data_IF_021359563079
#
_entry.id   IF_021359563079
#
_cell.length_a   1.000
_cell.length_b   1.000
_cell.length_c   1.000
_cell.angle_alpha   90.00
_cell.angle_beta   90.00
_cell.angle_gamma   90.00
#
_symmetry.space_group_name_H-M   'P 1'
#
loop_
_entity.id
_entity.type
_entity.pdbx_description
1 polymer ?
#
# COMPACT_ATOMS: atom_id res chain seq x y z
N UNK A 1 21.21 22.37 2.35
CA UNK A 1 21.08 21.68 3.51
C UNK A 1 20.30 20.56 3.36
N UNK A 2 20.78 19.39 3.12
CA UNK A 2 20.03 17.81 3.11
C UNK A 2 19.65 16.92 4.35
N UNK A 3 18.56 16.49 3.99
CA UNK A 3 17.79 15.58 5.18
C UNK A 3 18.63 14.45 4.79
N UNK A 4 18.07 13.26 5.27
CA UNK A 4 18.61 11.70 5.01
C UNK A 4 17.53 11.25 5.49
N UNK A 5 17.84 9.94 4.84
CA UNK A 5 16.07 8.69 4.64
C UNK A 5 17.08 7.59 5.61
N UNK A 6 15.90 7.06 6.69
CA UNK A 6 16.42 5.73 7.09
C UNK A 6 15.30 4.71 6.83
N UNK A 7 16.16 4.12 5.78
CA UNK A 7 15.09 3.18 5.59
C UNK A 7 14.42 1.83 7.09
N UNK A 8 13.20 2.05 7.18
CA UNK A 8 12.65 1.29 8.41
C UNK A 8 12.31 -0.33 8.00
N UNK A 9 11.67 -0.03 6.81
CA UNK A 9 11.28 -1.21 6.60
C UNK A 9 10.65 -1.72 5.27
N UNK A 10 10.53 -3.01 4.83
CA UNK A 10 9.58 -2.87 3.23
C UNK A 10 8.68 -4.06 3.55
N UNK A 11 7.65 -4.12 2.97
CA UNK A 11 6.58 -4.53 3.10
C UNK A 11 6.25 -5.04 1.39
N UNK A 12 5.41 -6.26 1.58
CA UNK A 12 4.37 -6.53 0.06
C UNK A 12 3.07 -5.64 -0.07
N UNK A 13 2.70 -5.23 -1.03
CA UNK A 13 1.58 -4.38 -1.65
C UNK A 13 0.74 -5.20 -1.59
N UNK A 14 -0.25 -5.35 -0.64
CA UNK A 14 -2.16 -6.03 -0.95
C UNK A 14 -2.97 -5.26 -2.07
N UNK A 15 -3.86 -5.56 -2.62
CA UNK A 15 -5.09 -5.18 -3.08
C UNK A 15 -6.51 -5.39 -1.97
N UNK A 16 -6.80 -4.65 -1.62
CA UNK A 16 -8.03 -4.71 -0.70
C UNK A 16 -9.41 -3.90 -1.62
N UNK A 17 -10.39 -4.58 -1.26
CA UNK A 17 -11.81 -3.77 -1.26
C UNK A 17 -12.76 -3.77 -0.18
N UNK A 18 -13.76 -3.41 -0.35
CA UNK A 18 -14.77 -3.62 0.27
C UNK A 18 -15.88 -4.70 0.06
N UNK A 19 -16.71 -5.65 1.15
CA UNK A 19 -16.98 -7.10 0.60
C UNK A 19 -17.50 -6.66 -0.71
N UNK A 20 -18.71 -5.55 -0.64
CA UNK A 20 -19.54 -5.44 -1.56
C UNK A 20 -18.50 -5.45 -2.90
N UNK A 21 -17.50 -4.83 -3.05
CA UNK A 21 -16.67 -4.50 -4.52
C UNK A 21 -16.26 -5.75 -4.29
N UNK A 22 -15.64 -6.28 -3.58
CA UNK A 22 -14.74 -7.92 -3.88
C UNK A 22 -16.02 -8.99 -4.40
N UNK A 23 -17.43 -8.79 -4.00
CA UNK A 23 -18.67 -9.38 -4.76
C UNK A 23 -18.73 -9.21 -6.21
N UNK A 24 -18.50 -8.50 -6.01
CA UNK A 24 -18.75 -8.04 -7.95
C UNK A 24 -17.76 -8.03 -9.03
N UNK A 25 -16.15 -8.41 -8.19
CA UNK A 25 -15.35 -8.48 -9.31
C UNK A 25 -15.72 -10.02 -9.93
N UNK A 26 -14.78 -10.01 -11.11
CA UNK A 26 -15.14 -11.05 -11.93
C UNK A 26 -14.08 -11.65 -12.28
N UNK A 27 -13.90 -13.24 -11.21
CA UNK A 27 -12.60 -14.41 -12.31
C UNK A 27 -12.09 -14.24 -11.40
N UNK A 28 -10.54 -15.00 -11.10
CA UNK A 28 -9.55 -14.85 -10.46
C UNK A 28 -8.60 -14.18 -10.56
N UNK A 29 -7.93 -13.77 -8.98
CA UNK A 29 -7.28 -12.82 -9.16
C UNK A 29 -5.77 -13.14 -9.64
N UNK A 30 -4.78 -12.58 -10.44
CA UNK A 30 -5.20 -10.64 -10.55
C UNK A 30 -6.03 -10.63 -11.78
N UNK A 31 -6.68 -11.31 -12.68
CA UNK A 31 -7.82 -10.89 -13.83
C UNK A 31 -8.68 -10.50 -13.42
N UNK A 32 -9.08 -10.70 -12.34
CA UNK A 32 -10.41 -9.88 -11.95
C UNK A 32 -10.16 -8.43 -11.61
N UNK A 33 -8.79 -7.95 -11.44
CA UNK A 33 -8.57 -6.42 -11.98
C UNK A 33 -9.20 -5.22 -12.92
N UNK A 34 -9.47 -6.25 -14.14
CA UNK A 34 -9.47 -5.99 -15.53
C UNK A 34 -10.89 -5.09 -15.46
N UNK A 35 -10.56 -3.87 -15.81
CA UNK A 35 -12.02 -3.33 -15.95
C UNK A 35 -12.87 -2.85 -14.31
N UNK A 36 -11.54 -3.37 -13.72
CA UNK A 36 -12.18 -2.90 -11.90
C UNK A 36 -11.98 -1.34 -11.85
N UNK A 37 -12.99 -0.98 -10.91
CA UNK A 37 -12.41 0.38 -10.47
C UNK A 37 -11.51 0.56 -9.24
N UNK A 38 -10.19 1.29 -9.16
CA UNK A 38 -9.11 1.29 -8.57
C UNK A 38 -8.62 2.23 -8.46
N UNK A 39 -8.22 2.59 -6.91
CA UNK A 39 -7.66 3.70 -6.01
C UNK A 39 -6.39 3.81 -5.68
N UNK A 40 -5.67 4.37 -6.67
CA UNK A 40 -3.92 3.93 -6.39
C UNK A 40 -3.54 5.65 -5.59
N UNK A 41 -2.64 5.84 -5.49
CA UNK A 41 -1.32 6.12 -5.16
C UNK A 41 -0.94 7.91 -6.39
N UNK A 42 -0.72 8.84 -5.93
CA UNK A 42 -0.54 9.91 -7.23
C UNK A 42 1.02 9.40 -8.08
N UNK A 43 0.79 9.70 -9.29
CA UNK A 43 1.44 8.97 -10.44
C UNK A 43 3.16 9.58 -10.09
N UNK A 44 3.33 10.76 -8.97
CA UNK A 44 4.89 10.99 -9.04
C UNK A 44 5.48 10.02 -7.73
N UNK A 45 5.03 8.98 -7.51
CA UNK A 45 5.71 8.07 -6.39
C UNK A 45 6.32 7.05 -6.77
N UNK A 46 6.57 6.71 -6.01
CA UNK A 46 7.76 4.97 -6.67
C UNK A 46 6.58 4.21 -6.37
N UNK A 47 6.21 3.86 -5.45
CA UNK A 47 4.99 2.86 -5.41
C UNK A 47 4.54 2.71 -6.03
N UNK A 48 3.75 3.92 -6.86
CA UNK A 48 2.94 4.19 -8.12
C UNK A 48 3.18 3.25 -9.48
N UNK A 49 4.42 4.21 -9.41
CA UNK A 49 5.57 3.35 -11.48
C UNK A 49 5.10 2.05 -10.60
N UNK A 50 5.61 1.32 -9.64
CA UNK A 50 6.26 0.05 -9.64
C UNK A 50 4.28 -1.11 -9.63
N UNK A 51 3.63 -0.14 -9.08
CA UNK A 51 2.08 -0.80 -9.34
C UNK A 51 1.84 -1.09 -10.56
N UNK A 52 2.16 0.52 -11.51
CA UNK A 52 1.69 0.50 -13.01
C UNK A 52 2.29 -0.80 -13.54
N UNK A 53 3.52 -1.11 -13.11
CA UNK A 53 4.62 -1.92 -14.07
C UNK A 53 3.60 -3.41 -13.50
N UNK A 54 3.76 -3.41 -12.53
CA UNK A 54 2.96 -4.97 -11.71
C UNK A 54 1.40 -5.28 -12.85
N UNK A 55 0.83 -4.48 -12.64
CA UNK A 55 -0.53 -4.28 -13.42
C UNK A 55 -0.37 -4.30 -15.31
N UNK A 56 0.33 -4.30 -15.94
CA UNK A 56 0.51 -4.09 -16.83
C UNK A 56 1.51 -5.53 -17.16
N UNK A 57 2.18 -6.67 -16.44
CA UNK A 57 2.95 -7.08 -16.68
C UNK A 57 2.02 -8.75 -16.38
N UNK A 58 0.50 -8.48 -15.64
CA UNK A 58 -0.30 -9.30 -15.14
C UNK A 58 -1.44 -9.01 -16.85
N UNK A 59 -1.60 -7.87 -17.34
CA UNK A 59 -2.31 -7.80 -18.65
C UNK A 59 -3.68 -7.71 -18.14
N UNK A 60 -3.85 -6.62 -16.99
CA UNK A 60 -4.58 -6.31 -16.44
C UNK A 60 -5.00 -4.52 -17.06
N UNK A 61 -6.08 -4.22 -17.13
CA UNK A 61 -6.01 -2.47 -17.07
C UNK A 61 -7.52 -2.40 -16.89
N UNK A 62 -7.49 -1.37 -15.43
CA UNK A 62 -8.39 -1.25 -13.88
C UNK A 62 -9.11 0.41 -14.28
N UNK A 63 -9.40 0.62 -14.01
CA UNK A 63 -9.97 2.07 -14.49
C UNK A 63 -9.20 2.72 -13.27
N UNK A 64 -8.71 3.88 -13.18
CA UNK A 64 -8.35 4.29 -12.31
C UNK A 64 -9.46 5.78 -11.85
N UNK A 65 -10.14 5.51 -10.77
CA UNK A 65 -11.15 6.73 -10.45
C UNK A 65 -11.01 7.59 -9.58
N UNK A 66 -9.98 7.55 -8.88
CA UNK A 66 -8.94 8.46 -7.78
C UNK A 66 -7.54 8.27 -7.74
N UNK A 67 -6.85 9.26 -7.23
CA UNK A 67 -5.58 9.36 -6.95
C UNK A 67 -4.98 10.17 -5.61
N UNK A 68 -4.44 9.54 -4.75
CA UNK A 68 -4.46 10.12 -3.36
C UNK A 68 -3.26 10.37 -3.38
N UNK A 69 -2.87 11.38 -2.48
CA UNK A 69 -1.48 11.77 -2.01
C UNK A 69 -1.52 10.54 -0.32
N UNK A 70 -2.03 10.14 0.25
CA UNK A 70 -2.07 9.81 1.41
C UNK A 70 -2.97 8.78 1.86
N UNK A 71 -2.90 7.58 2.54
CA UNK A 71 -3.51 5.80 2.20
C UNK A 71 -4.46 6.88 3.47
N UNK A 72 -4.83 7.33 4.56
CA UNK A 72 -6.32 7.95 4.99
C UNK A 72 -7.22 8.35 4.56
N UNK A 73 -7.20 8.88 3.35
CA UNK A 73 -8.04 9.12 2.29
C UNK A 73 -8.55 8.02 1.27
N UNK A 74 -7.51 7.68 0.61
CA UNK A 74 -7.43 6.26 -0.14
C UNK A 74 -8.17 5.62 0.60
N UNK A 75 -8.31 4.88 2.16
CA UNK A 75 -8.97 3.78 2.49
C UNK A 75 -10.00 4.49 3.01
N UNK A 76 -10.59 5.91 3.04
CA UNK A 76 -12.30 6.23 3.30
C UNK A 76 -12.96 5.56 1.77
N UNK A 77 -12.34 6.71 1.16
CA UNK A 77 -13.09 5.83 -0.64
C UNK A 77 -13.25 4.48 -0.59
N UNK A 78 -11.89 3.62 -0.58
CA UNK A 78 -12.23 1.99 -0.46
C UNK A 78 -13.07 1.66 0.47
N UNK A 79 -13.40 2.03 1.92
CA UNK A 79 -14.16 1.75 2.94
C UNK A 79 -15.52 1.65 1.91
N UNK A 80 -15.87 3.05 1.61
CA UNK A 80 -16.93 3.93 0.60
C UNK A 80 -17.62 2.97 -0.38
N UNK A 81 -16.57 1.64 -1.17
CA UNK A 81 -16.98 0.75 -2.29
C UNK A 81 -16.74 1.59 -3.27
N UNK A 82 -15.80 2.35 -3.26
CA UNK A 82 -15.35 3.70 -4.65
C UNK A 82 -14.59 2.62 -5.44
N UNK A 83 -13.86 1.59 -5.15
CA UNK A 83 -12.43 0.94 -5.79
C UNK A 83 -12.13 0.09 -5.18
N UNK A 84 -11.02 -0.68 -5.74
CA UNK A 84 -10.02 -1.63 -4.69
C UNK A 84 -8.89 -0.73 -5.36
N UNK A 85 -7.89 -0.71 -3.78
CA UNK A 85 -6.77 0.30 -3.32
C UNK A 85 -5.94 -0.67 -2.87
N UNK A 86 -4.83 -0.62 -3.02
CA UNK A 86 -3.32 -0.97 -2.79
C UNK A 86 -2.67 -0.78 -1.35
N UNK A 87 -2.68 -1.45 -0.33
CA UNK A 87 -2.80 -1.22 0.89
C UNK A 87 -1.06 -1.91 1.18
N UNK A 88 -0.30 -1.77 2.21
CA UNK A 88 0.92 -1.88 2.22
C UNK A 88 0.64 -3.48 3.05
N UNK A 89 1.12 -4.28 3.18
CA UNK A 89 1.14 -5.05 4.12
C UNK A 89 0.79 -5.13 5.61
N UNK A 90 1.70 -4.17 6.23
CA UNK A 90 1.41 -3.98 7.64
C UNK A 90 0.50 -3.06 7.79
N UNK A 91 -0.37 -2.55 7.11
CA UNK A 91 -1.64 -1.90 7.31
C UNK A 91 -3.15 -2.83 7.22
N UNK A 92 -2.73 -3.96 6.36
CA UNK A 92 -3.83 -5.03 6.13
C UNK A 92 -4.52 -5.55 7.44
N UNK A 93 -3.99 -5.81 8.29
CA UNK A 93 -4.74 -6.04 10.05
C UNK A 93 -5.77 -5.32 10.08
N UNK A 94 -5.10 -3.58 10.14
CA UNK A 94 -5.87 -2.26 10.82
C UNK A 94 -6.84 -2.12 9.57
N UNK A 95 -6.69 -2.38 8.32
CA UNK A 95 -7.79 -1.62 7.60
C UNK A 95 -9.69 -2.74 7.69
N UNK A 96 -8.42 -3.78 7.91
CA UNK A 96 -9.71 -5.51 7.64
C UNK A 96 -10.40 -4.62 9.21
N UNK A 97 -9.96 -4.39 10.68
CA UNK A 97 -10.73 -4.37 11.79
C UNK A 97 -11.39 -3.01 12.07
N UNK A 98 -10.45 -1.89 11.05
CA UNK A 98 -11.01 -0.83 11.45
C UNK A 98 -11.87 -0.48 10.49
N UNK A 99 -11.92 -0.61 8.64
CA UNK A 99 -12.33 -0.17 7.94
C UNK A 99 -13.26 -1.68 7.09
N UNK A 100 -13.30 -2.69 7.86
CA UNK A 100 -13.77 -3.60 6.94
C UNK A 100 -13.93 -4.53 5.49
N UNK A 101 -12.65 -3.66 4.87
CA UNK A 101 -11.89 -4.20 4.51
C UNK A 101 -11.37 -5.59 3.85
N UNK A 102 -11.65 -6.12 2.87
CA UNK A 102 -11.21 -7.91 2.49
C UNK A 102 -9.77 -7.68 1.79
N UNK A 103 -9.02 -8.75 1.98
CA UNK A 103 -7.77 -9.05 0.93
C UNK A 103 -8.36 -9.55 -0.51
N UNK A 104 -7.40 -9.24 -1.36
CA UNK A 104 -8.11 -9.77 -2.55
C UNK A 104 -6.77 -10.70 -2.64
N UNK A 105 -5.36 -10.14 -2.80
CA UNK A 105 -4.41 -10.52 -3.31
C UNK A 105 -3.13 -9.75 -3.11
N UNK A 106 -1.94 -9.82 -3.29
CA UNK A 106 -0.76 -9.33 -3.50
C UNK A 106 -0.57 -8.87 -4.88
N UNK A 107 0.66 -7.88 -4.97
CA UNK A 107 0.90 -7.43 -6.28
C UNK A 107 2.76 -7.92 -6.30
N UNK A 108 2.31 -8.99 -6.16
CA UNK A 108 3.45 -10.08 -6.32
C UNK A 108 5.17 -8.98 -5.87
N UNK A 109 6.03 -9.17 -6.59
CA UNK A 109 7.65 -8.38 -5.91
C UNK A 109 7.50 -7.01 -5.85
N UNK A 110 6.11 -6.22 -6.09
CA UNK A 110 5.73 -4.74 -5.38
C UNK A 110 6.17 -4.62 -3.84
N UNK A 111 7.09 -3.90 -3.81
CA UNK A 111 7.51 -3.29 -2.00
C UNK A 111 7.08 -1.96 -2.15
N UNK A 112 6.68 -2.02 -0.63
CA UNK A 112 6.61 -0.78 -0.34
C UNK A 112 7.32 -0.25 0.74
N UNK A 113 7.87 1.36 0.74
CA UNK A 113 9.46 1.23 1.38
C UNK A 113 9.06 2.03 2.56
N UNK A 114 9.34 2.18 3.89
CA UNK A 114 9.23 3.43 4.55
C UNK A 114 10.40 3.49 5.62
N UNK A 115 10.39 5.33 5.51
CA UNK A 115 11.84 5.73 5.95
C UNK A 115 11.53 6.84 6.95
N UNK A 116 12.23 6.96 7.78
CA UNK A 116 12.13 8.15 8.71
C UNK A 116 12.96 9.23 8.00
N UNK A 117 12.59 10.35 8.42
CA UNK A 117 13.47 11.59 7.74
C UNK A 117 13.99 11.95 8.88
N UNK A 118 15.62 12.16 8.52
CA UNK A 118 16.30 13.11 9.40
C UNK A 118 17.31 14.39 9.31
N UNK A 119 17.59 15.33 9.91
CA UNK A 119 18.57 15.85 9.56
C UNK A 119 19.77 15.67 9.65
N UNK A 120 20.23 14.60 10.68
CA UNK A 120 21.19 13.59 10.94
C UNK A 120 21.52 12.64 10.05
N UNK A 121 22.56 12.50 9.73
CA UNK A 121 22.89 10.94 8.84
C UNK A 121 23.08 10.06 9.64
N UNK A 122 23.42 10.40 11.07
CA UNK A 122 23.01 8.96 11.71
C UNK A 122 22.53 9.06 12.85
N UNK A 123 21.28 8.25 12.98
CA UNK A 123 20.20 8.52 14.50
C UNK A 123 21.49 7.91 15.87
N UNK A 124 21.22 8.86 16.37
CA UNK A 124 22.44 8.27 17.88
C UNK A 124 21.00 8.53 19.10
N UNK A 125 20.20 9.20 18.87
CA UNK A 125 19.43 9.34 20.42
C UNK A 125 18.77 7.86 20.43
N UNK A 126 18.50 7.55 21.68
CA UNK A 126 18.81 5.99 22.05
C UNK A 126 16.93 5.93 22.26
N UNK A 127 16.21 7.01 22.25
CA UNK A 127 14.83 6.67 21.93
C UNK A 127 14.30 6.52 20.43
N UNK A 128 15.04 7.29 19.67
CA UNK A 128 14.92 7.03 18.40
C UNK A 128 15.55 5.67 17.63
N UNK A 129 16.48 5.54 18.24
CA UNK A 129 16.93 4.25 17.52
C UNK A 129 16.39 2.94 18.08
N UNK A 130 15.56 2.78 19.46
CA UNK A 130 14.66 1.97 19.81
C UNK A 130 13.71 2.14 18.97
N UNK A 131 13.06 3.50 18.91
CA UNK A 131 11.61 3.44 18.01
C UNK A 131 11.94 2.36 16.30
N UNK A 132 13.20 2.63 15.69
CA UNK A 132 13.32 2.29 14.60
C UNK A 132 13.71 0.94 14.53
N UNK A 133 14.17 0.11 16.04
CA UNK A 133 14.57 -0.89 15.80
C UNK A 133 12.47 -1.74 15.90
N UNK A 134 11.96 -1.59 17.32
CA UNK A 134 10.77 -1.77 16.80
C UNK A 134 9.93 -1.76 15.29
N UNK A 135 10.29 -0.58 14.85
CA UNK A 135 9.25 -0.58 13.59
C UNK A 135 10.08 -1.85 12.25
N UNK A 136 11.90 -2.32 12.57
CA UNK A 136 11.82 -3.45 12.01
C UNK A 136 10.94 -4.57 11.89
N UNK A 137 10.83 -4.68 13.72
CA UNK A 137 10.13 -6.05 14.01
C UNK A 137 9.15 -6.20 13.60
N UNK A 138 8.44 -5.20 13.11
CA UNK A 138 6.86 -5.02 12.81
C UNK A 138 6.65 -5.34 11.41
N UNK A 139 7.49 -4.81 10.51
CA UNK A 139 8.06 -4.92 8.93
C UNK A 139 8.30 -6.86 8.65
N UNK A 140 9.35 -6.92 9.89
CA UNK A 140 10.12 -8.82 9.57
C UNK A 140 8.68 -9.29 9.52
N UNK A 141 7.64 -9.11 10.66
CA UNK A 141 6.80 -9.88 10.54
C UNK A 141 5.43 -9.98 9.93
N UNK A 142 6.02 -8.81 9.29
CA UNK A 142 4.43 -8.78 8.32
C UNK A 142 4.86 -9.56 7.08
#
# INVERSE_FOLDING_TARGET
>A
IGSYNHLLGRCAESWMASPAVAKRLSGPFPKSLDGARILLPTDDTAIRVALDQWLDKQGVRPFIVGEFEDYALLREFARHGRGVAPVPEVLVDQFRKESGLVPLGTAGKVRAEFYAISMERKLRHPGVVAILEKASDVFDSA
#
